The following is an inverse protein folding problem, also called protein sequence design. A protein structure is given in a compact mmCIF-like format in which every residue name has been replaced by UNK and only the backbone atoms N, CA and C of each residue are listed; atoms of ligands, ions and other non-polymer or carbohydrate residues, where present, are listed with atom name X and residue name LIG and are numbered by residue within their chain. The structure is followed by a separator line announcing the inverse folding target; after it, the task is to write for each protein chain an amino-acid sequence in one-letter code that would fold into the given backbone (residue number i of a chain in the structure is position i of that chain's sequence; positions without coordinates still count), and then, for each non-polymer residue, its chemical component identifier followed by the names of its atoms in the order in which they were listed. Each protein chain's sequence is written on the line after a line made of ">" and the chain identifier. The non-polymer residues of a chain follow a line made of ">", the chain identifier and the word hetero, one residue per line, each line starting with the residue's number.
data_IF_489203459136
#
_entry.id   IF_489203459136
#
_cell.length_a   1.000
_cell.length_b   1.000
_cell.length_c   1.000
_cell.angle_alpha   90.00
_cell.angle_beta   90.00
_cell.angle_gamma   90.00
#
_symmetry.space_group_name_H-M   'P 1'
#
loop_
_entity.id
_entity.type
_entity.pdbx_description
1 polymer ?
#
# COMPACT_ATOMS: atom_id res chain seq x y z
N UNK A 1 1.04 -18.68 -34.48
CA UNK A 1 1.96 -17.19 -34.81
C UNK A 1 2.70 -17.40 -33.32
N UNK A 2 4.07 -17.73 -33.80
CA UNK A 2 5.65 -17.85 -32.83
C UNK A 2 5.35 -16.38 -32.27
N UNK A 3 5.12 -16.66 -30.62
CA UNK A 3 5.50 -15.33 -30.27
C UNK A 3 7.04 -15.48 -29.82
N UNK A 4 7.18 -14.43 -30.45
CA UNK A 4 9.29 -13.75 -30.20
C UNK A 4 8.87 -12.83 -29.37
N UNK A 5 8.69 -13.40 -28.03
CA UNK A 5 8.88 -12.17 -26.99
C UNK A 5 10.48 -12.36 -26.19
N UNK A 6 10.75 -11.56 -25.69
CA UNK A 6 12.47 -11.51 -24.83
C UNK A 6 11.87 -12.35 -23.75
N UNK A 7 13.02 -11.96 -23.08
CA UNK A 7 12.85 -13.03 -21.64
C UNK A 7 11.87 -12.14 -20.88
N UNK A 8 10.62 -13.09 -20.46
CA UNK A 8 9.57 -12.49 -19.41
C UNK A 8 9.91 -12.43 -18.18
N UNK A 9 9.84 -10.95 -18.04
CA UNK A 9 10.00 -10.63 -16.57
C UNK A 9 8.93 -11.49 -15.50
N UNK A 10 9.81 -12.14 -14.44
CA UNK A 10 9.13 -12.61 -13.54
C UNK A 10 8.01 -11.35 -12.56
N UNK A 11 7.51 -11.59 -12.26
CA UNK A 11 6.55 -10.87 -11.56
C UNK A 11 6.94 -9.77 -10.38
N UNK A 12 7.70 -10.75 -9.76
CA UNK A 12 8.39 -10.09 -8.50
C UNK A 12 9.79 -9.27 -8.97
N UNK A 13 9.86 -9.51 -10.71
CA UNK A 13 11.11 -8.20 -10.88
C UNK A 13 10.63 -7.19 -11.94
N UNK A 14 9.18 -6.78 -11.68
CA UNK A 14 8.95 -5.59 -12.49
C UNK A 14 8.38 -5.20 -10.81
N UNK A 15 8.61 -3.35 -11.12
CA UNK A 15 8.71 -2.29 -10.11
C UNK A 15 7.55 -1.20 -10.57
N UNK A 16 7.03 -1.09 -11.46
CA UNK A 16 6.55 0.39 -12.12
C UNK A 16 5.02 -0.11 -11.79
N UNK A 17 4.71 1.28 -10.95
CA UNK A 17 3.09 1.20 -10.96
C UNK A 17 2.78 2.10 -11.57
N UNK A 18 1.16 2.49 -11.87
CA UNK A 18 1.01 3.11 -12.72
C UNK A 18 -0.38 3.62 -12.30
N UNK A 19 -0.71 4.89 -12.22
CA UNK A 19 -2.68 5.20 -11.83
C UNK A 19 -2.87 5.55 -13.11
N UNK A 20 -4.16 5.70 -13.15
CA UNK A 20 -4.94 6.09 -13.92
C UNK A 20 -6.65 6.24 -13.74
N UNK A 21 -6.92 7.60 -14.33
CA UNK A 21 -8.36 7.99 -13.68
C UNK A 21 -8.67 8.86 -14.97
N UNK A 22 -10.15 8.76 -15.04
CA UNK A 22 -11.00 9.23 -16.32
C UNK A 22 -10.16 9.06 -17.65
N UNK A 23 -9.84 7.54 -17.87
CA UNK A 23 -9.28 7.66 -19.03
C UNK A 23 -10.10 6.04 -19.83
N UNK A 24 -9.56 6.01 -20.92
CA UNK A 24 -10.21 5.36 -21.24
C UNK A 24 -8.36 4.18 -21.81
N UNK A 25 -9.05 2.72 -21.46
CA UNK A 25 -7.40 1.92 -21.76
C UNK A 25 -8.10 0.91 -23.00
N UNK A 26 -7.03 0.82 -23.84
CA UNK A 26 -7.48 -0.20 -25.08
C UNK A 26 -6.41 -0.80 -25.73
N UNK A 27 -6.52 -1.84 -26.62
CA UNK A 27 -5.34 -2.10 -27.38
C UNK A 27 -5.17 -1.19 -28.67
N UNK A 28 -4.03 -0.49 -29.25
CA UNK A 28 -4.25 -0.55 -30.69
C UNK A 28 -2.39 -0.85 -31.20
N UNK A 29 -2.55 -1.70 -32.23
CA UNK A 29 -1.65 -1.78 -32.71
C UNK A 29 -0.20 -3.02 -32.13
N UNK A 30 -0.86 -3.96 -31.26
CA UNK A 30 -0.25 -4.50 -30.72
C UNK A 30 0.37 -3.91 -28.76
N UNK A 31 -0.48 -2.72 -28.69
CA UNK A 31 0.13 -1.93 -27.32
C UNK A 31 -1.01 -1.60 -26.73
N UNK A 32 -1.17 -1.45 -25.64
CA UNK A 32 -1.61 -0.87 -24.72
C UNK A 32 -1.71 0.46 -24.57
N UNK A 33 -2.40 0.99 -25.28
CA UNK A 33 -2.74 2.45 -25.01
C UNK A 33 -3.82 3.01 -23.61
N UNK A 34 -3.85 4.30 -23.41
CA UNK A 34 -4.75 5.42 -23.17
C UNK A 34 -4.95 6.60 -23.31
N UNK A 35 -6.05 7.14 -23.36
CA UNK A 35 -6.29 8.26 -23.29
C UNK A 35 -7.25 9.11 -22.15
N UNK A 36 -6.92 10.37 -21.57
CA UNK A 36 -7.46 11.26 -20.60
C UNK A 36 -8.88 11.48 -21.15
N UNK A 37 -9.76 11.09 -20.70
CA UNK A 37 -11.12 11.79 -21.20
C UNK A 37 -11.48 13.07 -21.39
N UNK A 38 -11.47 13.93 -20.54
CA UNK A 38 -10.65 15.22 -20.19
C UNK A 38 -9.68 15.98 -21.41
N UNK A 39 -9.39 15.10 -22.06
CA UNK A 39 -7.83 16.07 -22.94
C UNK A 39 -8.58 16.38 -23.57
N UNK A 40 -8.29 17.72 -24.06
CA UNK A 40 -9.14 18.79 -25.02
C UNK A 40 -8.07 18.30 -26.81
N UNK A 41 -6.73 17.53 -26.35
CA UNK A 41 -6.21 17.38 -27.33
C UNK A 41 -5.54 15.82 -28.12
N UNK A 42 -6.78 15.15 -27.30
CA UNK A 42 -7.16 13.89 -27.29
C UNK A 42 -5.74 12.69 -27.56
N UNK A 43 -4.83 13.22 -26.67
CA UNK A 43 -3.86 12.23 -26.74
C UNK A 43 -3.86 11.02 -26.43
N UNK A 44 -2.81 10.01 -27.02
CA UNK A 44 -2.49 8.96 -26.31
C UNK A 44 -1.22 8.42 -26.39
N UNK A 45 -1.50 7.68 -25.30
CA UNK A 45 -0.10 7.36 -24.33
C UNK A 45 -0.15 5.87 -24.32
N UNK A 46 1.13 5.56 -24.39
CA UNK A 46 1.64 3.79 -24.59
C UNK A 46 1.80 4.01 -22.75
N UNK A 47 1.06 2.23 -22.37
CA UNK A 47 1.34 2.05 -21.04
C UNK A 47 2.76 0.80 -21.11
N UNK A 48 3.32 1.13 -20.61
CA UNK A 48 4.77 0.44 -20.44
C UNK A 48 4.75 -0.88 -20.08
N UNK A 49 3.80 -1.85 -20.63
CA UNK A 49 3.12 -2.88 -19.93
C UNK A 49 4.70 -3.85 -19.10
N UNK A 50 5.58 -4.09 -20.05
CA UNK A 50 6.86 -5.11 -19.85
C UNK A 50 6.89 -5.22 -18.22
N UNK A 51 7.35 -4.08 -17.94
CA UNK A 51 8.02 -3.43 -16.32
C UNK A 51 7.21 -3.27 -15.47
N UNK A 52 5.49 -2.81 -15.89
CA UNK A 52 4.01 -2.46 -14.78
C UNK A 52 4.44 -3.86 -13.91
N UNK A 53 4.01 -3.75 -12.87
CA UNK A 53 3.67 -4.62 -11.80
C UNK A 53 2.22 -4.82 -11.46
N UNK A 54 1.92 -3.00 -11.28
CA UNK A 54 0.57 -2.66 -10.98
C UNK A 54 0.17 -1.61 -11.83
N UNK A 55 -1.38 -1.92 -12.30
CA UNK A 55 -2.20 -0.99 -12.94
C UNK A 55 -2.98 -0.62 -11.81
N UNK A 56 -3.22 0.51 -11.16
CA UNK A 56 -3.86 1.65 -10.65
C UNK A 56 -5.34 2.19 -11.31
N UNK A 57 -6.34 1.32 -11.48
CA UNK A 57 -7.67 2.00 -12.21
C UNK A 57 -8.59 2.72 -10.86
N UNK A 58 -8.95 4.53 -11.32
CA UNK A 58 -9.50 5.08 -10.58
C UNK A 58 -10.76 5.38 -11.50
N UNK A 59 -11.30 6.00 -10.69
CA UNK A 59 -12.79 6.57 -10.89
C UNK A 59 -12.70 6.92 -12.40
N UNK A 60 -14.02 6.43 -13.34
CA UNK A 60 -14.26 7.11 -14.38
C UNK A 60 -13.19 6.70 -15.34
N UNK A 61 -12.92 5.36 -15.26
CA UNK A 61 -11.70 5.02 -16.17
C UNK A 61 -12.15 3.50 -16.49
N UNK A 62 -12.10 3.44 -17.87
CA UNK A 62 -12.98 2.19 -18.71
C UNK A 62 -11.83 1.34 -19.39
N UNK A 63 -11.57 -0.07 -19.47
CA UNK A 63 -11.00 -0.74 -20.18
C UNK A 63 -11.34 -2.02 -20.69
N UNK A 64 -10.78 -1.71 -22.04
CA UNK A 64 -11.57 -3.10 -22.76
C UNK A 64 -11.38 -4.38 -22.68
N UNK A 65 -11.75 -5.57 -23.04
CA UNK A 65 -11.41 -6.51 -22.82
C UNK A 65 -9.85 -7.31 -23.54
N UNK A 66 -9.92 -7.17 -24.37
CA UNK A 66 -8.41 -6.99 -24.77
C UNK A 66 -7.21 -6.20 -24.31
N UNK A 67 -7.45 -5.12 -23.75
CA UNK A 67 -6.41 -4.34 -22.74
C UNK A 67 -6.16 -5.54 -21.46
N UNK A 68 -7.49 -6.13 -20.96
CA UNK A 68 -7.28 -6.94 -19.62
C UNK A 68 -7.00 -8.09 -19.95
N UNK A 69 -6.99 -8.61 -21.04
CA UNK A 69 -6.41 -9.64 -21.49
C UNK A 69 -4.50 -9.80 -21.26
N UNK A 70 -4.63 -8.37 -22.42
CA UNK A 70 -3.03 -8.66 -22.85
C UNK A 70 -2.45 -7.94 -21.24
N UNK A 71 -2.78 -7.06 -20.69
CA UNK A 71 -2.38 -6.61 -19.32
C UNK A 71 -1.70 -8.16 -18.61
N UNK A 72 -3.36 -9.17 -18.36
CA UNK A 72 -2.96 -10.13 -17.37
C UNK A 72 -2.20 -11.29 -17.78
N UNK A 73 -1.87 -11.53 -19.06
CA UNK A 73 -0.92 -12.48 -20.10
C UNK A 73 0.51 -11.41 -19.82
N UNK A 74 0.84 -10.75 -19.67
CA UNK A 74 1.88 -10.18 -19.47
C UNK A 74 1.99 -9.90 -18.02
N UNK A 75 1.22 -10.17 -17.07
CA UNK A 75 1.16 -10.47 -15.43
C UNK A 75 1.09 -9.33 -14.83
N UNK A 76 0.24 -8.06 -15.41
CA UNK A 76 0.45 -6.87 -14.94
C UNK A 76 -0.53 -7.18 -13.82
N UNK A 77 -0.97 -7.19 -12.79
CA UNK A 77 -1.84 -7.11 -11.69
C UNK A 77 -2.82 -5.67 -11.44
N UNK A 78 -3.69 -6.44 -12.02
CA UNK A 78 -5.02 -4.77 -11.91
C UNK A 78 -5.63 -4.48 -10.48
N UNK A 79 -5.10 -3.24 -9.84
CA UNK A 79 -5.74 -2.91 -8.37
C UNK A 79 -6.47 -1.74 -8.87
N UNK A 80 -8.31 -1.48 -9.09
CA UNK A 80 -9.17 -0.92 -8.75
C UNK A 80 -9.63 -0.24 -7.27
N UNK A 81 -9.21 0.99 -7.73
CA UNK A 81 -9.08 1.93 -6.74
C UNK A 81 -10.12 3.31 -6.92
N UNK A 82 -10.58 3.99 -5.89
CA UNK A 82 -11.66 4.67 -5.97
C UNK A 82 -12.10 5.53 -4.48
N UNK A 83 -12.48 6.32 -4.51
CA UNK A 83 -13.61 6.80 -3.28
C UNK A 83 -14.94 6.09 -3.23
N UNK A 84 -15.03 5.43 -2.17
CA UNK A 84 -16.09 4.24 -1.63
C UNK A 84 -16.15 3.05 -2.44
N UNK A 85 -15.25 2.13 -1.52
CA UNK A 85 -15.44 0.48 -1.48
C UNK A 85 -14.68 -0.06 -1.05
N UNK A 86 -14.25 -1.58 -1.24
CA UNK A 86 -13.34 -2.50 -1.13
C UNK A 86 -12.60 -2.66 -1.89
N UNK A 87 -11.51 -2.49 -2.17
CA UNK A 87 -10.46 -2.55 -3.11
C UNK A 87 -10.48 -3.74 -3.87
N UNK A 88 -10.73 -3.94 -5.02
CA UNK A 88 -10.68 -4.78 -5.64
C UNK A 88 -9.60 -4.85 -6.43
N UNK A 89 -9.05 -6.67 -7.01
CA UNK A 89 -7.68 -7.09 -7.38
C UNK A 89 -7.89 -8.56 -8.43
N UNK A 90 -7.33 -8.14 -9.76
CA UNK A 90 -7.82 -8.94 -10.45
C UNK A 90 -5.93 -9.33 -10.94
N UNK A 91 -5.83 -10.69 -11.89
CA UNK A 91 -4.55 -11.46 -11.95
C UNK A 91 -5.19 -12.29 -12.97
N UNK A 92 -3.89 -12.79 -13.54
CA UNK A 92 -4.66 -14.05 -14.82
C UNK A 92 -4.57 -15.25 -14.28
N UNK A 93 -5.47 -16.10 -14.26
CA UNK A 93 -5.25 -17.24 -13.48
C UNK A 93 -4.45 -18.21 -14.62
N UNK A 94 -3.92 -18.02 -15.36
CA UNK A 94 -2.69 -18.78 -16.01
C UNK A 94 -1.11 -18.51 -16.04
N UNK A 95 -1.12 -17.60 -14.67
CA UNK A 95 0.22 -17.31 -14.54
C UNK A 95 0.62 -18.06 -13.02
N UNK A 96 1.56 -19.01 -13.64
CA UNK A 96 2.07 -20.02 -12.55
C UNK A 96 2.69 -18.92 -11.27
N UNK A 97 2.31 -19.23 -10.03
CA UNK A 97 2.47 -19.38 -9.02
C UNK A 97 2.93 -20.21 -8.00
N UNK A 98 4.37 -20.61 -7.92
CA UNK A 98 4.76 -21.49 -6.87
C UNK A 98 3.89 -21.63 -5.70
N UNK A 99 3.46 -22.87 -4.83
CA UNK A 99 2.93 -22.97 -4.07
C UNK A 99 3.84 -23.16 -2.83
N UNK A 100 4.66 -23.04 -2.67
CA UNK A 100 5.58 -22.84 -1.46
C UNK A 100 5.27 -21.92 -0.65
N UNK A 101 4.81 -20.29 -0.88
CA UNK A 101 5.00 -19.47 0.14
C UNK A 101 3.73 -19.75 0.98
N UNK A 102 2.34 -20.03 -0.20
CA UNK A 102 1.36 -20.71 0.55
C UNK A 102 1.34 -22.04 1.58
N UNK A 103 2.15 -23.20 1.54
CA UNK A 103 1.75 -24.18 2.39
C UNK A 103 3.11 -23.19 3.47
N UNK A 104 3.74 -22.45 3.66
CA UNK A 104 4.82 -22.02 4.66
C UNK A 104 4.04 -21.05 5.31
N UNK A 105 2.86 -20.42 4.83
CA UNK A 105 1.77 -19.90 5.49
C UNK A 105 0.82 -20.34 6.43
N UNK A 106 0.38 -21.75 5.91
CA UNK A 106 -0.46 -22.37 6.70
C UNK A 106 -0.25 -22.80 8.08
N UNK A 107 0.72 -22.97 8.27
CA UNK A 107 1.37 -23.35 9.76
C UNK A 107 0.80 -21.89 10.60
N UNK A 108 1.77 -20.99 9.76
CA UNK A 108 1.86 -20.04 10.49
C UNK A 108 0.64 -18.84 10.75
N UNK A 109 -0.55 -19.59 9.95
CA UNK A 109 -2.09 -18.96 10.02
C UNK A 109 -2.78 -19.81 11.05
N UNK A 110 -2.48 -20.96 11.73
CA UNK A 110 -3.15 -21.84 11.90
C UNK A 110 -2.93 -22.12 13.83
N UNK A 111 -1.56 -21.41 13.91
CA UNK A 111 -0.70 -22.24 15.02
C UNK A 111 -0.78 -20.49 15.45
N UNK A 112 -1.64 -20.16 17.12
CA UNK A 112 -1.07 -18.95 17.41
C UNK A 112 0.20 -18.32 17.68
N UNK A 113 0.43 -18.71 18.22
CA UNK A 113 2.25 -18.52 18.60
C UNK A 113 2.65 -18.09 17.22
N UNK A 114 2.74 -18.71 16.36
CA UNK A 114 3.70 -18.50 14.61
C UNK A 114 2.86 -17.04 14.38
N UNK A 115 1.45 -17.42 14.22
CA UNK A 115 0.98 -16.19 13.86
C UNK A 115 1.40 -14.83 14.81
N UNK A 116 1.60 -14.59 16.11
CA UNK A 116 2.13 -13.92 16.76
C UNK A 116 3.35 -13.46 16.59
N UNK A 117 4.31 -14.10 16.12
CA UNK A 117 5.99 -13.88 15.77
C UNK A 117 5.50 -13.20 14.26
N UNK A 118 4.97 -14.09 13.06
CA UNK A 118 4.62 -13.12 11.94
C UNK A 118 4.48 -11.37 12.23
N UNK A 119 3.22 -11.53 13.00
CA UNK A 119 2.70 -10.34 13.24
C UNK A 119 3.44 -9.36 13.81
N UNK A 120 4.33 -9.71 14.84
CA UNK A 120 5.45 -8.58 15.58
C UNK A 120 6.38 -8.53 14.43
N UNK A 121 6.78 -9.59 13.53
CA UNK A 121 7.87 -9.03 12.47
C UNK A 121 7.82 -7.87 11.47
N UNK A 122 5.95 -8.43 10.88
CA UNK A 122 5.66 -6.93 10.36
C UNK A 122 5.11 -6.09 11.16
N UNK A 123 5.05 -5.89 12.21
CA UNK A 123 5.33 -4.37 13.34
C UNK A 123 6.28 -3.79 13.66
N UNK A 124 7.27 -4.61 13.02
CA UNK A 124 8.85 -4.35 13.27
C UNK A 124 9.35 -3.80 12.23
N UNK A 125 8.50 -4.05 11.01
CA UNK A 125 9.33 -3.16 9.61
C UNK A 125 8.34 -1.84 9.90
N UNK A 126 6.84 -1.70 10.09
CA UNK A 126 6.35 -0.68 10.29
C UNK A 126 6.82 0.59 11.48
N UNK A 127 7.45 -0.12 12.29
CA UNK A 127 7.69 0.99 13.52
C UNK A 127 9.53 1.61 12.83
N UNK A 128 10.45 0.45 11.82
CA UNK A 128 11.69 0.70 11.62
C UNK A 128 11.66 1.64 9.87
N UNK A 129 10.07 1.27 9.14
CA UNK A 129 10.00 2.33 7.68
C UNK A 129 9.57 3.40 8.38
N UNK A 130 8.52 3.54 9.33
CA UNK A 130 8.04 5.39 9.66
C UNK A 130 9.26 5.61 10.84
N UNK A 131 10.02 5.08 11.24
CA UNK A 131 11.36 5.94 11.91
C UNK A 131 12.48 6.27 10.98
N UNK A 132 12.39 5.35 9.73
CA UNK A 132 13.53 6.39 8.30
C UNK A 132 13.17 6.86 7.69
N UNK A 133 12.10 5.93 6.87
CA UNK A 133 11.25 6.83 5.62
C UNK A 133 10.16 7.84 6.09
N UNK A 134 9.19 7.52 7.19
CA UNK A 134 8.15 8.65 7.40
C UNK A 134 8.90 9.94 8.11
N UNK A 135 9.62 9.85 8.70
CA UNK A 135 10.61 10.54 9.52
C UNK A 135 11.00 11.79 8.03
N UNK A 136 11.98 11.06 7.90
CA UNK A 136 12.63 11.67 6.31
C UNK A 136 11.72 12.80 5.14
N UNK A 137 10.55 11.50 5.06
CA UNK A 137 9.44 12.43 4.35
C UNK A 137 9.06 13.63 5.17
N UNK A 138 8.62 13.49 6.30
CA UNK A 138 8.06 14.90 6.97
C UNK A 138 9.07 15.69 7.23
N UNK A 139 10.30 15.97 7.11
CA UNK A 139 11.58 16.49 6.64
C UNK A 139 11.13 17.35 5.40
N UNK A 140 10.81 16.51 4.45
CA UNK A 140 11.13 16.59 3.34
C UNK A 140 9.75 17.68 2.84
N UNK A 141 8.73 16.94 2.80
CA UNK A 141 7.25 17.18 2.59
C UNK A 141 6.76 18.28 3.23
N UNK A 142 7.06 18.28 5.14
CA UNK A 142 6.41 19.16 5.82
C UNK A 142 7.53 20.20 6.12
N UNK A 143 8.33 20.04 5.75
CA UNK A 143 9.23 21.06 6.32
C UNK A 143 9.56 20.87 8.08
N UNK A 144 9.33 19.81 8.45
CA UNK A 144 9.92 19.27 9.96
C UNK A 144 11.14 19.72 10.32
N UNK A 145 11.34 20.45 11.40
CA UNK A 145 12.69 20.55 12.07
C UNK A 145 12.91 19.83 13.21
N UNK A 146 11.41 19.28 13.64
CA UNK A 146 11.82 18.15 14.78
C UNK A 146 10.73 16.98 14.58
N UNK A 147 11.42 15.91 14.47
CA UNK A 147 10.67 14.85 14.30
C UNK A 147 11.20 13.71 15.09
N UNK A 148 11.41 14.24 16.77
CA UNK A 148 11.64 13.69 17.77
C UNK A 148 10.29 12.34 18.15
N UNK A 149 9.68 13.23 18.42
CA UNK A 149 8.34 12.58 18.52
C UNK A 149 8.07 11.54 17.94
N UNK A 150 8.29 11.55 16.53
CA UNK A 150 7.44 10.18 15.63
C UNK A 150 8.78 8.81 15.93
N UNK A 151 10.28 9.34 16.34
CA UNK A 151 11.06 8.57 16.65
C UNK A 151 11.01 8.20 17.88
N UNK A 152 10.68 9.06 19.16
CA UNK A 152 10.11 8.40 19.93
C UNK A 152 9.31 7.23 20.22
N UNK A 153 7.85 7.54 19.56
CA UNK A 153 6.56 6.87 19.32
C UNK A 153 7.19 5.27 18.85
N UNK A 154 8.12 5.60 17.80
CA UNK A 154 9.08 4.23 17.41
C UNK A 154 9.41 3.55 18.19
N UNK A 155 10.39 4.12 18.76
CA UNK A 155 11.22 3.34 20.07
C UNK A 155 9.96 3.05 21.33
N UNK A 156 9.19 3.04 21.43
CA UNK A 156 7.77 3.01 22.47
C UNK A 156 7.38 1.93 21.72
N UNK A 157 6.79 1.92 20.81
CA UNK A 157 6.36 0.53 20.12
C UNK A 157 6.91 -0.88 19.97
N UNK A 158 8.35 -0.31 19.54
CA UNK A 158 9.55 -1.52 19.49
C UNK A 158 9.14 -2.30 20.54
N UNK A 159 9.41 -1.28 22.02
CA UNK A 159 9.14 -1.84 23.41
C UNK A 159 8.72 -2.77 23.32
N UNK A 160 7.80 -2.07 23.46
CA UNK A 160 5.88 -2.81 23.54
C UNK A 160 5.95 -3.97 22.68
N UNK A 161 6.24 -4.10 21.22
CA UNK A 161 6.25 -5.35 20.90
C UNK A 161 6.64 -6.90 21.13
N UNK A 162 8.11 -6.17 22.07
CA UNK A 162 8.81 -7.70 22.90
C UNK A 162 7.76 -8.22 23.93
N UNK A 163 7.04 -7.20 24.39
CA UNK A 163 6.30 -7.31 25.94
C UNK A 163 4.73 -8.11 25.34
N UNK A 164 4.46 -8.24 24.08
CA UNK A 164 2.98 -8.81 23.34
C UNK A 164 2.75 -10.27 23.88
N UNK A 165 2.47 -10.59 24.46
CA UNK A 165 1.83 -12.45 24.57
C UNK A 165 0.88 -12.92 23.47
N UNK A 166 0.21 -12.08 23.30
CA UNK A 166 -0.66 -12.61 22.18
C UNK A 166 -1.32 -11.11 21.19
N UNK A 167 -2.15 -11.62 20.09
CA UNK A 167 -2.69 -10.79 19.52
C UNK A 167 -3.30 -9.89 19.59
N UNK A 168 -3.90 -9.96 21.00
CA UNK A 168 -5.08 -8.98 21.30
C UNK A 168 -4.30 -7.34 21.81
N UNK A 169 -3.10 -7.64 22.90
CA UNK A 169 -1.99 -6.85 23.46
C UNK A 169 -1.42 -6.36 22.50
N UNK A 170 -0.88 -7.19 20.79
CA UNK A 170 -0.34 -6.66 20.25
C UNK A 170 -1.11 -5.64 19.39
N UNK A 171 -2.63 -5.83 19.27
CA UNK A 171 -3.17 -4.74 18.75
C UNK A 171 -3.97 -3.53 19.41
N UNK A 172 -3.59 -3.51 20.86
CA UNK A 172 -3.39 -2.42 21.66
C UNK A 172 -2.26 -1.43 22.13
N UNK A 173 -1.13 -2.17 21.54
CA UNK A 173 0.23 -1.77 21.50
C UNK A 173 0.21 -0.98 19.85
N UNK A 174 -0.67 -1.45 18.95
CA UNK A 174 -0.27 -0.98 17.57
C UNK A 174 -1.59 0.33 17.21
N UNK A 175 -2.44 0.11 18.31
CA UNK A 175 -3.50 1.19 18.04
C UNK A 175 -3.13 2.38 19.10
N UNK A 176 -2.43 2.29 19.65
CA UNK A 176 -1.39 3.37 20.60
C UNK A 176 -0.47 4.05 20.09
N UNK A 177 0.30 3.18 19.03
CA UNK A 177 1.40 3.74 18.04
C UNK A 177 0.97 4.61 16.92
N UNK A 178 -0.39 4.16 16.70
CA UNK A 178 -1.19 4.41 15.56
C UNK A 178 -1.51 5.89 16.08
N UNK A 179 -2.53 5.99 17.24
CA UNK A 179 -2.62 7.31 17.65
C UNK A 179 -1.47 8.29 18.02
N UNK A 180 -0.51 7.84 17.92
CA UNK A 180 0.81 8.86 18.63
C UNK A 180 1.04 9.49 16.87
N UNK A 181 1.07 8.46 16.30
CA UNK A 181 1.98 8.75 14.75
C UNK A 181 0.93 10.13 14.33
N UNK A 182 -0.50 9.91 13.94
CA UNK A 182 -1.68 10.65 13.95
C UNK A 182 -1.16 12.00 14.85
N UNK A 183 -1.04 12.16 15.83
CA UNK A 183 -0.99 13.60 16.82
C UNK A 183 0.46 14.07 16.44
N UNK A 184 1.49 13.14 15.97
CA UNK A 184 2.46 14.10 15.86
C UNK A 184 2.54 14.26 14.34
N UNK A 185 2.02 13.88 13.58
CA UNK A 185 1.65 14.34 12.02
C UNK A 185 0.74 15.33 11.92
N UNK A 186 -0.53 15.48 13.09
CA UNK A 186 -1.20 16.91 13.31
C UNK A 186 -0.36 17.57 13.51
N UNK A 187 0.66 17.68 14.69
CA UNK A 187 1.23 18.88 15.43
C UNK A 187 2.29 19.11 13.86
N UNK A 188 2.53 18.14 13.49
CA UNK A 188 3.59 18.83 12.16
C UNK A 188 2.96 19.63 11.43
N UNK A 189 1.84 19.34 10.69
CA UNK A 189 1.25 19.91 9.86
C UNK A 189 0.25 21.37 10.46
N UNK A 190 0.57 21.35 12.01
CA UNK A 190 0.25 22.88 12.44
C UNK A 190 -1.81 23.24 12.40
N UNK A 191 -1.98 21.39 12.39
CA UNK A 191 -3.71 21.31 12.73
C UNK A 191 -4.34 22.39 13.88
N UNK A 192 -5.27 22.38 14.17
CA UNK A 192 -6.18 23.63 15.16
C UNK A 192 -5.68 22.77 16.53
N UNK A 193 -5.17 23.18 17.57
CA UNK A 193 -5.11 21.89 18.86
C UNK A 193 -6.74 22.19 19.30
N UNK A 194 -7.51 23.22 19.57
CA UNK A 194 -8.60 22.83 19.70
C UNK A 194 -9.25 21.52 19.10
N UNK A 195 -9.24 21.12 17.76
CA UNK A 195 -9.83 20.28 17.33
C UNK A 195 -8.87 19.60 17.00
N UNK A 196 -8.43 18.31 17.51
CA UNK A 196 -7.58 17.50 17.76
C UNK A 196 -7.79 16.46 16.65
N UNK A 197 -6.78 16.01 15.34
CA UNK A 197 -6.86 15.25 14.51
C UNK A 197 -7.70 13.87 15.23
N UNK A 198 -8.84 13.07 14.50
CA UNK A 198 -9.27 11.86 14.72
C UNK A 198 -9.63 11.32 13.48
N UNK A 199 -8.77 10.21 13.70
CA UNK A 199 -9.15 8.99 12.34
C UNK A 199 -10.30 8.72 11.89
N UNK A 200 -10.80 9.27 10.66
CA UNK A 200 -12.17 8.78 10.49
C UNK A 200 -12.33 7.59 9.47
N UNK A 201 -12.54 6.59 9.33
CA UNK A 201 -12.06 5.58 8.59
C UNK A 201 -13.15 5.50 7.64
N UNK A 202 -12.67 5.61 6.22
CA UNK A 202 -14.28 5.97 5.15
C UNK A 202 -15.23 7.48 4.84
N UNK A 203 -13.83 8.32 5.22
CA UNK A 203 -13.94 9.50 4.96
C UNK A 203 -14.09 9.64 3.82
N UNK A 204 -13.58 8.86 3.01
CA UNK A 204 -13.10 8.45 1.40
C UNK A 204 -14.33 8.21 0.38
N UNK A 205 -15.00 7.61 1.16
CA UNK A 205 -16.64 7.42 0.98
C UNK A 205 -17.47 8.44 0.36
N UNK A 206 -17.39 9.46 0.94
CA UNK A 206 -18.07 10.35 0.55
C UNK A 206 -18.07 10.90 -0.78
N UNK A 207 -19.38 10.68 -1.80
CA UNK A 207 -19.10 11.15 -2.91
C UNK A 207 -19.46 12.73 -3.02
N UNK A 208 -18.60 12.97 -3.26
CA UNK A 208 -19.00 14.82 -3.04
C UNK A 208 -17.60 15.70 -3.79
N UNK A 209 -17.36 16.71 -3.60
CA UNK A 209 -16.09 17.41 -3.89
C UNK A 209 -15.11 18.18 -2.38
N UNK A 210 -14.08 17.23 -2.85
CA UNK A 210 -13.17 17.77 -1.32
C UNK A 210 -13.88 18.82 -0.43
N UNK A 211 -14.15 18.99 0.69
CA UNK A 211 -14.31 20.08 1.58
C UNK A 211 -12.71 20.63 1.51
N UNK A 212 -12.47 21.50 0.81
CA UNK A 212 -11.15 22.45 0.90
C UNK A 212 -10.77 22.78 2.12
N UNK A 213 -11.93 23.64 3.15
CA UNK A 213 -12.08 24.22 3.84
C UNK A 213 -11.49 23.49 4.96
N UNK A 214 -11.79 22.21 4.99
CA UNK A 214 -11.63 21.50 6.36
C UNK A 214 -10.12 20.55 6.42
N UNK A 215 -8.73 21.28 6.73
CA UNK A 215 -7.97 20.52 6.56
C UNK A 215 -8.00 18.86 7.54
N UNK A 216 -8.70 18.84 8.48
CA UNK A 216 -8.92 17.30 8.98
C UNK A 216 -9.87 16.55 8.03
N UNK A 217 -10.59 16.91 7.53
CA UNK A 217 -11.66 15.94 6.66
C UNK A 217 -10.96 15.43 5.43
N UNK A 218 -9.86 16.71 4.74
CA UNK A 218 -8.57 16.37 3.65
C UNK A 218 -7.89 15.45 4.02
N UNK A 219 -6.99 15.45 5.29
CA UNK A 219 -5.80 14.53 5.77
C UNK A 219 -6.64 13.23 5.48
N UNK A 220 -7.93 12.97 6.53
CA UNK A 220 -8.35 12.03 6.31
C UNK A 220 -9.08 11.00 5.13
N UNK A 221 -9.20 11.65 4.29
CA UNK A 221 -9.82 11.54 2.67
C UNK A 221 -8.53 10.94 2.08
N UNK A 222 -7.39 11.68 1.70
CA UNK A 222 -6.12 12.10 1.61
C UNK A 222 -5.34 10.23 2.46
N UNK A 223 -5.79 10.15 3.90
CA UNK A 223 -5.02 9.13 4.04
C UNK A 223 -5.78 7.18 3.91
N UNK A 224 -7.20 7.88 3.26
CA UNK A 224 -7.98 6.73 3.37
C UNK A 224 -7.42 6.26 1.46
N UNK A 225 -7.30 7.26 0.49
CA UNK A 225 -7.11 7.48 -0.60
C UNK A 225 -5.58 6.02 -1.15
N UNK A 226 -4.78 6.71 -0.13
CA UNK A 226 -3.40 6.23 0.32
C UNK A 226 -3.25 4.83 0.77
N UNK A 227 -4.14 4.41 1.47
CA UNK A 227 -4.75 3.08 2.15
C UNK A 227 -4.78 2.11 1.09
N UNK A 228 -5.46 2.41 0.27
CA UNK A 228 -6.43 1.64 -0.98
C UNK A 228 -4.81 1.58 -1.76
N UNK A 229 -4.03 2.57 -2.28
CA UNK A 229 -2.75 2.59 -3.20
C UNK A 229 -2.02 1.42 -3.07
N UNK A 230 -1.59 1.08 -1.00
CA UNK A 230 -0.93 0.44 -0.44
C UNK A 230 -1.30 -0.66 -0.54
N UNK A 231 -2.93 -1.05 -0.30
CA UNK A 231 -3.49 -2.21 -0.39
C UNK A 231 -3.72 -2.80 -1.68
N UNK A 232 -3.48 -1.83 -2.68
CA UNK A 232 -2.97 -2.70 -4.25
C UNK A 232 -1.40 -3.26 -4.39
N UNK A 233 -0.62 -2.56 -3.88
CA UNK A 233 0.91 -2.76 -3.53
C UNK A 233 0.91 -4.07 -3.09
N UNK A 234 -0.17 -4.36 -1.86
CA UNK A 234 0.49 -5.46 -0.94
C UNK A 234 0.06 -6.49 -1.51
N UNK A 235 -1.43 -6.34 -2.26
CA UNK A 235 -2.40 -7.41 -3.24
C UNK A 235 -1.66 -7.82 -4.17
N UNK A 236 -0.76 -7.06 -5.05
CA UNK A 236 0.52 -7.73 -5.78
C UNK A 236 1.00 -8.71 -5.53
N UNK A 237 1.90 -7.77 -4.22
CA UNK A 237 2.78 -9.06 -3.89
C UNK A 237 2.42 -10.19 -3.22
N UNK A 238 1.47 -10.35 -2.90
CA UNK A 238 0.68 -11.91 -2.20
C UNK A 238 0.35 -12.52 -3.66
N UNK A 239 -0.34 -11.91 -4.58
CA UNK A 239 -1.11 -12.40 -6.14
C UNK A 239 0.69 -12.97 -6.76
N UNK A 240 2.09 -12.59 -6.69
CA UNK A 240 2.99 -13.04 -7.14
C UNK A 240 3.78 -13.96 -6.32
N UNK A 241 3.37 -14.00 -5.36
CA UNK A 241 3.73 -15.16 -4.60
C UNK A 241 2.72 -16.69 -4.17
N UNK A 242 1.94 -16.50 -4.90
CA UNK A 242 0.44 -17.11 -5.17
C UNK A 242 0.20 -17.84 -3.86
N UNK A 243 -0.43 -16.27 -3.25
CA UNK A 243 -0.83 -16.71 -1.14
C UNK A 243 -1.98 -16.35 -1.10
N UNK A 244 -2.98 -16.63 -0.93
CA UNK A 244 -4.66 -16.39 -0.58
C UNK A 244 -4.47 -14.93 0.42
N UNK A 245 -5.16 -13.80 0.11
CA UNK A 245 -5.07 -12.42 0.39
C UNK A 245 -5.83 -12.85 1.78
N UNK A 246 -6.90 -13.80 2.70
CA UNK A 246 -7.79 -13.96 3.37
C UNK A 246 -6.86 -14.67 4.23
N UNK A 247 -6.07 -14.80 4.22
CA UNK A 247 -4.97 -15.81 5.57
C UNK A 247 -4.15 -14.69 6.79
N UNK A 248 -5.19 -13.76 7.37
CA UNK A 248 -4.15 -12.96 8.31
C UNK A 248 -3.83 -13.49 9.15
N UNK A 249 -2.71 -13.26 9.58
CA UNK A 249 -2.31 -13.37 10.76
C UNK A 249 -2.29 -12.54 11.81
N UNK A 250 -2.69 -11.28 11.55
CA UNK A 250 -3.19 -10.23 12.76
C UNK A 250 -4.38 -9.57 12.65
N UNK A 251 -4.80 -9.23 11.77
CA UNK A 251 -6.49 -8.63 12.38
C UNK A 251 -7.47 -9.50 12.22
N UNK A 252 -7.74 -11.05 12.13
CA UNK A 252 -8.21 -11.50 12.55
C UNK A 252 -8.83 -12.28 11.41
N UNK A 253 -9.57 -13.76 11.50
CA UNK A 253 -10.18 -14.57 10.54
C UNK A 253 -11.39 -14.57 9.87
N UNK A 254 -11.84 -12.96 10.55
CA UNK A 254 -13.38 -12.51 10.02
C UNK A 254 -13.06 -10.95 8.80
N UNK A 255 -12.11 -11.02 8.86
CA UNK A 255 -11.88 -9.90 7.99
C UNK A 255 -11.46 -10.08 6.39
N UNK A 256 -12.13 -9.94 5.35
CA UNK A 256 -12.06 -10.12 4.39
C UNK A 256 -10.35 -9.74 3.65
N UNK A 257 -9.92 -10.47 3.08
CA UNK A 257 -8.49 -9.57 2.41
C UNK A 257 -7.75 -9.61 3.58
N UNK A 258 -8.05 -9.69 5.19
CA UNK A 258 -6.92 -9.54 6.13
C UNK A 258 -5.71 -9.83 6.06
N UNK A 259 -5.11 -10.15 5.03
CA UNK A 259 -3.85 -10.56 4.98
C UNK A 259 -3.11 -9.32 4.17
N UNK A 260 -3.76 -9.04 3.47
CA UNK A 260 -3.76 -7.86 2.53
C UNK A 260 -3.28 -6.77 3.31
N UNK A 261 -4.38 -6.20 4.34
CA UNK A 261 -3.67 -4.96 5.31
C UNK A 261 -2.79 -5.29 6.29
N UNK A 262 -2.95 -6.86 6.68
CA UNK A 262 -1.59 -7.07 7.76
C UNK A 262 -0.11 -6.62 6.59
N UNK A 263 -0.11 -7.26 5.72
CA UNK A 263 0.81 -6.71 5.30
C UNK A 263 1.40 -5.19 4.18
N UNK A 264 0.56 -4.61 3.79
CA UNK A 264 0.14 -2.85 3.87
C UNK A 264 0.62 -2.06 5.29
N UNK A 265 0.39 -2.82 6.29
CA UNK A 265 0.90 -2.07 7.81
C UNK A 265 1.88 -1.91 8.32
N UNK A 266 2.66 -2.82 7.42
CA UNK A 266 4.41 -2.93 7.56
C UNK A 266 4.99 -1.33 6.81
N UNK A 267 4.27 -0.99 5.77
CA UNK A 267 4.72 -0.02 5.28
C UNK A 267 3.67 1.48 4.81
N UNK A 268 2.48 0.95 4.56
CA UNK A 268 1.78 2.43 4.64
C UNK A 268 1.59 3.70 5.43
N UNK A 269 1.66 3.46 6.15
CA UNK A 269 1.74 5.12 7.09
C UNK A 269 3.26 5.60 6.99
N UNK A 270 4.33 5.22 6.77
CA UNK A 270 5.41 5.95 6.89
C UNK A 270 5.39 6.54 5.26
N UNK A 271 4.50 5.66 4.44
CA UNK A 271 4.38 6.24 3.19
C UNK A 271 3.28 7.62 3.10
N UNK A 272 2.12 7.43 3.46
CA UNK A 272 1.01 7.55 3.30
C UNK A 272 0.94 9.03 4.64
N UNK A 273 1.67 8.99 5.54
CA UNK A 273 0.96 10.21 6.60
C UNK A 273 1.85 11.28 6.26
N UNK A 274 2.90 11.33 5.87
CA UNK A 274 3.38 12.33 5.90
C UNK A 274 3.37 12.92 4.52
N UNK A 275 3.08 12.76 3.50
CA UNK A 275 2.44 13.13 2.29
C UNK A 275 0.92 13.84 2.07
N UNK A 276 -0.06 12.54 3.03
CA UNK A 276 -1.72 13.20 3.24
C UNK A 276 -1.71 14.22 4.20
N UNK A 277 -0.90 14.66 5.09
CA UNK A 277 -0.79 16.08 5.97
C UNK A 277 -0.19 16.95 5.63
N UNK A 278 0.86 16.51 4.59
CA UNK A 278 1.58 17.35 4.03
C UNK A 278 0.99 18.49 2.61
N UNK A 279 -0.02 17.71 2.76
CA UNK A 279 -1.37 18.02 1.05
C UNK A 279 -2.23 18.41 1.48
N UNK A 280 -2.72 18.28 3.06
CA UNK A 280 -3.69 18.67 3.96
C UNK A 280 -4.06 20.21 4.57
N UNK A 281 -2.91 20.21 4.15
CA UNK A 281 -2.27 22.14 4.88
C UNK A 281 -2.62 23.01 4.15
N UNK A 282 -3.32 24.19 3.98
CA UNK A 282 -3.52 25.04 3.59
C UNK A 282 -2.99 25.85 2.64
N UNK A 283 -3.09 26.10 1.37
CA UNK A 283 -2.23 26.73 0.10
C UNK A 283 -0.98 26.14 -0.40
N UNK A 284 -1.05 24.73 -0.29
CA UNK A 284 -0.17 24.08 -0.56
C UNK A 284 0.05 23.62 -1.97
N UNK A 285 -1.18 23.40 -2.20
CA UNK A 285 -1.00 22.88 -3.89
C UNK A 285 -3.08 23.18 -4.30
N UNK A 286 -3.01 23.72 -5.66
CA UNK A 286 -4.46 23.75 -6.23
C UNK A 286 -5.31 22.56 -6.22
N UNK A 287 -4.73 21.31 -6.52
CA UNK A 287 -5.23 19.88 -6.70
C UNK A 287 -4.38 19.13 -5.56
N UNK A 288 -4.37 19.00 -4.37
CA UNK A 288 -3.94 18.41 -3.44
C UNK A 288 -4.24 16.50 -3.36
N UNK A 289 -5.44 16.30 -3.69
CA UNK A 289 -5.03 14.84 -4.15
C UNK A 289 -4.63 13.83 -5.59
N UNK A 290 -4.39 15.00 -6.35
CA UNK A 290 -3.60 14.65 -7.78
C UNK A 290 -1.89 15.12 -7.08
N UNK A 291 -1.76 15.70 -5.97
CA UNK A 291 -0.30 15.82 -5.84
C UNK A 291 0.39 14.83 -4.90
N UNK A 292 -0.68 14.75 -3.60
CA UNK A 292 -0.74 13.41 -2.77
C UNK A 292 -0.37 12.46 -3.64
N UNK A 293 -1.18 12.02 -4.43
CA UNK A 293 -1.46 10.39 -5.71
C UNK A 293 0.01 10.52 -6.60
N UNK A 294 0.68 11.38 -7.11
CA UNK A 294 1.24 11.26 -8.10
C UNK A 294 2.50 10.86 -7.19
N UNK A 295 2.89 12.00 -6.01
CA UNK A 295 3.88 11.84 -5.14
C UNK A 295 4.17 10.37 -4.34
N UNK A 296 3.15 9.81 -4.14
CA UNK A 296 3.27 8.64 -3.55
C UNK A 296 3.47 7.07 -4.65
N UNK A 297 2.92 7.48 -5.95
CA UNK A 297 3.09 6.35 -6.77
C UNK A 297 4.69 6.65 -7.22
N UNK A 298 5.41 7.73 -7.00
CA UNK A 298 6.74 8.07 -7.16
C UNK A 298 7.48 7.50 -6.16
N UNK A 299 7.03 7.44 -4.72
CA UNK A 299 7.49 6.96 -3.77
C UNK A 299 7.56 5.12 -4.22
N UNK A 300 6.48 4.86 -4.51
CA UNK A 300 6.16 3.39 -4.54
C UNK A 300 7.66 2.79 -5.26
N UNK A 301 8.19 3.47 -6.88
CA UNK A 301 9.17 2.90 -8.01
C UNK A 301 10.51 3.63 -6.68
N UNK A 302 10.36 4.78 -6.35
CA UNK A 302 11.72 5.15 -5.55
C UNK A 302 12.09 4.22 -4.84
N UNK A 303 11.58 3.85 -3.99
CA UNK A 303 11.51 2.60 -2.72
C UNK A 303 11.13 1.20 -3.21
N UNK A 304 10.78 0.99 -4.59
CA UNK A 304 10.83 -0.39 -4.90
C UNK A 304 9.72 -1.14 -3.89
N UNK A 305 8.56 -0.46 -3.40
CA UNK A 305 7.80 -0.69 -2.12
C UNK A 305 7.13 -2.51 -2.90
N UNK A 306 7.24 -3.21 -3.96
CA UNK A 306 6.49 -3.96 -4.51
C UNK A 306 7.47 -5.31 -3.81
N UNK A 307 9.38 -4.64 -4.29
CA UNK A 307 10.27 -5.82 -3.42
C UNK A 307 10.28 -6.05 -1.83
N UNK A 308 10.16 -4.90 -1.04
CA UNK A 308 9.64 -4.68 0.11
C UNK A 308 8.62 -5.47 0.95
N UNK A 309 7.65 -5.17 -0.08
CA UNK A 309 6.33 -6.32 0.61
C UNK A 309 6.74 -7.62 0.16
N UNK A 310 7.40 -8.28 -0.51
CA UNK A 310 7.79 -9.30 -0.80
C UNK A 310 8.21 -9.54 0.49
N UNK A 311 9.40 -9.02 0.58
CA UNK A 311 10.33 -9.06 1.92
C UNK A 311 9.97 -8.94 2.86
N UNK A 312 9.19 -8.92 3.13
CA UNK A 312 7.89 -8.30 4.18
C UNK A 312 7.28 -9.93 4.87
N UNK A 313 6.59 -10.65 3.57
CA UNK A 313 6.56 -11.38 3.40
C UNK A 313 7.46 -12.83 3.79
N UNK A 314 8.43 -12.44 3.34
CA UNK A 314 9.07 -13.40 3.67
C UNK A 314 10.11 -13.44 4.88
N UNK A 315 10.03 -11.98 5.49
CA UNK A 315 10.78 -12.11 6.77
C UNK A 315 9.32 -12.46 8.18
N UNK A 316 8.04 -12.15 7.83
CA UNK A 316 6.76 -12.63 8.44
C UNK A 316 6.99 -13.96 8.14
N UNK A 317 7.31 -15.03 7.47
CA UNK A 317 7.44 -16.20 7.26
C UNK A 317 8.62 -16.69 7.98
N UNK A 318 9.58 -16.41 8.16
CA UNK A 318 10.90 -17.06 8.71
C UNK A 318 10.64 -16.74 9.91
N UNK A 319 10.09 -15.50 10.39
CA UNK A 319 9.77 -15.38 12.13
C UNK A 319 8.40 -16.02 12.49
N UNK A 320 7.72 -17.32 11.54
CA UNK A 320 6.67 -18.12 12.52
C UNK A 320 7.67 -19.11 12.01
N UNK A 321 9.11 -19.63 12.16
CA UNK A 321 9.90 -20.86 12.03
C UNK A 321 10.95 -20.77 12.53
N UNK A 322 11.04 -20.14 13.95
CA UNK A 322 12.11 -19.74 14.15
C UNK A 322 13.37 -20.83 14.25
N UNK A 323 12.44 -22.25 14.20
CA UNK A 323 13.66 -23.48 14.20
C UNK A 323 14.32 -23.58 12.57
N UNK A 324 13.70 -22.48 11.54
CA UNK A 324 14.40 -22.71 10.18
C UNK A 324 15.86 -21.69 10.22
N UNK A 325 16.15 -20.96 11.25
CA UNK A 325 17.70 -20.01 11.49
C UNK A 325 18.58 -20.97 11.55
N UNK A 326 18.16 -22.21 12.31
CA UNK A 326 19.23 -23.13 12.57
C UNK A 326 19.59 -24.47 11.16
N UNK A 327 19.21 -24.31 10.08
CA UNK A 327 19.08 -25.03 8.84
C UNK A 327 20.32 -24.24 8.39
N UNK A 328 20.39 -23.12 7.97
CA UNK A 328 21.22 -22.19 7.54
C UNK A 328 22.41 -22.05 8.31
N UNK A 329 23.58 -21.93 9.76
CA UNK A 329 24.12 -21.84 10.09
C UNK A 329 25.26 -22.81 9.84
#
# INVERSE_FOLDING_TARGET
>A
MQNKGGPRLLATDREGALYLERARIKVEGDRIVYFITDDAHHRTYNIPHVNLAVLFIGQGTSITQDAMRLLAEEGVHLAVTGSGGSPMHMGALTTYSGTRHFRDLLPVYQEPARSLAAAKSVMRDRAELMRKAGTASAKRYMRATDVSGLKNACKTFENNLEKARDIQELLGFEGTFSKSCYAQFARLARLPEDTPFRRDAGAGEERGTLDMADPIKRANRLIDHGNYLCYGMAGAALWALGIPPHMSVFHGKTRAGGLVFDLADGFKDALVLPLAFAAAMPGRSEDPEKTFRGRLIDMFDDRRILNEAIATVNRMLDAGYPERKNDHA
#
